data_IF_172382929360
#
_entry.id   IF_172382929360
#
_cell.length_a   1.000
_cell.length_b   1.000
_cell.length_c   1.000
_cell.angle_alpha   90.00
_cell.angle_beta   90.00
_cell.angle_gamma   90.00
#
_symmetry.space_group_name_H-M   'P 1'
#
loop_
_entity.id
_entity.type
_entity.pdbx_description
1 polymer ?
#
# COMPACT_ATOMS: atom_id res chain seq x y z
N UNK A 1 -3.65 30.89 -14.38
CA UNK A 1 -4.00 29.13 -14.32
C UNK A 1 -4.23 29.13 -12.93
N UNK A 2 -5.12 27.83 -13.04
CA UNK A 2 -5.27 27.02 -11.54
C UNK A 2 -3.62 26.56 -11.26
N UNK A 3 -3.31 26.48 -9.60
CA UNK A 3 -2.17 25.94 -9.39
C UNK A 3 -2.00 24.63 -9.74
N UNK A 4 -1.05 24.04 -9.65
CA UNK A 4 0.14 23.02 -10.40
C UNK A 4 -0.15 21.78 -9.31
N UNK A 5 -0.36 20.80 -9.61
CA UNK A 5 -0.44 19.37 -8.81
C UNK A 5 0.60 18.58 -9.25
N UNK A 6 1.57 18.67 -8.26
CA UNK A 6 2.57 17.41 -8.35
C UNK A 6 2.43 16.00 -8.00
N UNK A 7 2.47 14.94 -8.78
CA UNK A 7 1.62 13.98 -7.85
C UNK A 7 2.91 12.69 -7.08
N UNK A 8 4.62 13.53 -7.67
CA UNK A 8 5.16 12.62 -7.36
C UNK A 8 6.89 13.08 -7.01
N UNK A 9 6.63 13.89 -6.12
CA UNK A 9 7.75 14.16 -5.04
C UNK A 9 8.65 13.18 -3.76
N UNK A 10 9.25 13.80 -3.70
CA UNK A 10 10.10 13.18 -2.82
C UNK A 10 10.93 14.26 -1.60
N UNK A 11 9.73 14.13 -0.72
CA UNK A 11 10.16 15.00 0.62
C UNK A 11 11.20 14.13 2.25
N UNK A 12 11.40 12.81 1.59
CA UNK A 12 12.53 11.88 2.68
C UNK A 12 12.49 12.84 4.01
N UNK A 13 11.64 13.21 4.52
CA UNK A 13 10.99 13.49 5.94
C UNK A 13 10.12 12.56 6.46
N UNK A 14 10.23 12.37 7.39
CA UNK A 14 11.19 12.18 8.45
C UNK A 14 12.51 10.98 8.41
N UNK A 15 13.30 11.22 8.95
CA UNK A 15 15.09 10.14 9.20
C UNK A 15 15.60 10.79 7.78
N UNK A 16 15.42 11.20 6.60
CA UNK A 16 16.24 11.64 5.47
C UNK A 16 15.82 13.26 5.26
N UNK A 17 15.50 13.88 6.24
CA UNK A 17 14.98 15.19 6.17
C UNK A 17 16.52 16.02 5.65
N UNK A 18 17.42 15.89 5.37
CA UNK A 18 18.68 16.68 5.37
C UNK A 18 18.74 16.00 3.54
N UNK A 19 17.91 15.26 3.12
CA UNK A 19 17.87 15.74 1.56
C UNK A 19 17.01 16.15 0.95
N UNK A 20 16.20 17.16 1.65
CA UNK A 20 15.32 17.52 1.19
C UNK A 20 14.25 18.61 2.85
N UNK A 21 13.26 17.39 2.95
CA UNK A 21 12.56 18.14 4.31
C UNK A 21 10.78 18.64 3.41
N UNK A 22 10.12 18.59 4.53
CA UNK A 22 8.76 19.18 3.82
C UNK A 22 8.82 20.68 3.75
N UNK A 23 9.71 21.54 4.56
CA UNK A 23 9.90 23.06 4.52
C UNK A 23 10.64 23.29 3.25
N UNK A 24 11.65 23.13 2.75
CA UNK A 24 12.39 23.49 2.26
C UNK A 24 11.19 22.85 0.01
N UNK A 25 11.06 21.55 0.46
CA UNK A 25 10.42 20.70 -0.94
C UNK A 25 8.79 22.15 -0.91
N UNK A 26 8.35 22.30 -0.15
CA UNK A 26 7.05 22.80 -0.30
C UNK A 26 7.03 24.65 -0.92
N UNK A 27 8.75 24.98 -0.16
CA UNK A 27 8.88 26.25 -0.94
C UNK A 27 9.37 26.15 -2.13
N UNK A 28 10.20 25.35 -2.89
CA UNK A 28 10.32 25.22 -3.95
C UNK A 28 9.21 25.09 -4.34
N UNK A 29 8.56 23.75 -4.53
CA UNK A 29 6.90 23.80 -5.03
C UNK A 29 6.60 25.22 -5.01
N UNK A 30 5.67 26.18 -4.15
CA UNK A 30 5.21 26.99 -4.04
C UNK A 30 6.10 28.35 -5.47
N UNK A 31 7.29 28.13 -5.03
CA UNK A 31 8.03 29.18 -6.14
C UNK A 31 8.00 28.73 -7.71
N UNK A 32 7.46 27.64 -7.86
CA UNK A 32 7.43 26.99 -8.97
C UNK A 32 5.89 27.11 -9.89
N UNK A 33 4.89 27.73 -8.57
CA UNK A 33 3.68 27.61 -8.95
C UNK A 33 2.74 26.49 -9.17
N UNK A 34 3.80 25.37 -7.98
CA UNK A 34 2.87 24.03 -7.84
C UNK A 34 2.13 24.24 -6.33
N UNK A 35 0.67 24.10 -6.35
CA UNK A 35 0.14 24.51 -4.78
C UNK A 35 -0.67 23.31 -4.19
N UNK A 36 0.16 21.97 -4.76
CA UNK A 36 -0.52 20.93 -4.27
C UNK A 36 1.36 20.21 -4.45
N UNK A 37 1.40 18.98 -3.96
CA UNK A 37 2.18 18.05 -3.92
C UNK A 37 1.30 16.61 -3.08
N UNK A 38 2.24 15.24 -3.36
CA UNK A 38 1.91 14.40 -3.10
C UNK A 38 2.56 13.51 -2.66
N UNK A 39 3.65 13.66 -1.93
CA UNK A 39 4.55 12.56 -1.13
C UNK A 39 5.21 11.35 -1.66
N UNK A 40 5.85 10.74 -1.98
CA UNK A 40 5.96 9.45 -2.15
C UNK A 40 6.11 8.79 -1.15
N UNK A 41 6.13 7.51 -1.01
CA UNK A 41 5.63 6.76 0.44
C UNK A 41 7.65 5.89 0.93
N UNK A 42 8.76 6.33 0.37
CA UNK A 42 9.61 5.97 0.15
C UNK A 42 10.80 6.89 0.45
N UNK A 43 12.30 6.32 0.94
CA UNK A 43 13.27 7.53 1.26
C UNK A 43 13.34 7.75 2.77
N UNK A 44 11.68 8.44 2.74
CA UNK A 44 11.51 8.70 4.29
C UNK A 44 11.65 7.54 5.04
N UNK A 45 12.60 7.62 6.50
CA UNK A 45 12.84 6.77 7.33
C UNK A 45 11.93 6.94 8.44
N UNK A 46 11.00 5.72 8.94
CA UNK A 46 10.53 4.65 8.17
C UNK A 46 9.68 5.08 7.14
N UNK A 47 9.59 4.46 6.01
CA UNK A 47 8.43 4.42 4.95
C UNK A 47 6.69 4.41 4.83
N UNK A 48 6.47 4.94 4.50
CA UNK A 48 4.86 4.97 4.56
C UNK A 48 3.69 3.67 4.46
N UNK A 49 4.78 2.59 5.01
CA UNK A 49 3.90 1.21 4.84
C UNK A 49 3.02 0.74 5.65
N UNK A 50 3.46 1.68 6.73
CA UNK A 50 2.01 0.94 8.23
C UNK A 50 1.43 2.28 8.46
N UNK A 51 0.47 2.66 9.25
CA UNK A 51 -0.21 3.49 9.61
C UNK A 51 0.43 4.33 10.62
N UNK A 52 1.16 3.29 11.85
CA UNK A 52 2.20 3.97 12.01
C UNK A 52 3.05 4.74 11.83
N UNK A 53 3.80 4.43 10.62
CA UNK A 53 4.83 4.91 10.08
C UNK A 53 4.00 6.38 8.95
N UNK A 54 2.83 6.41 9.08
CA UNK A 54 2.15 7.57 8.09
C UNK A 54 1.94 8.56 9.32
N UNK A 55 1.62 8.05 10.13
CA UNK A 55 1.23 9.20 11.36
C UNK A 55 2.55 9.89 11.45
N UNK A 56 3.73 9.14 11.53
CA UNK A 56 5.10 10.02 11.92
C UNK A 56 5.55 10.75 10.64
N UNK A 57 4.77 10.39 9.57
CA UNK A 57 4.98 10.98 8.59
C UNK A 57 4.09 12.39 8.71
N UNK A 58 2.86 12.46 8.80
CA UNK A 58 2.17 13.35 9.42
C UNK A 58 2.54 14.35 10.42
N UNK A 59 3.12 14.13 11.49
CA UNK A 59 3.79 14.44 12.20
C UNK A 59 4.88 15.56 11.91
N UNK A 60 5.76 14.93 11.08
CA UNK A 60 6.98 15.31 10.47
C UNK A 60 6.50 16.57 9.22
N UNK A 61 5.33 16.65 8.98
CA UNK A 61 5.00 18.00 8.12
C UNK A 61 4.40 18.85 9.06
N UNK A 62 3.94 18.74 10.12
CA UNK A 62 3.27 19.62 10.87
C UNK A 62 3.85 20.92 10.87
N UNK A 63 3.29 22.28 10.63
CA UNK A 63 3.73 23.63 11.06
C UNK A 63 5.50 23.82 9.72
N UNK A 64 5.51 22.96 8.84
CA UNK A 64 6.21 23.22 7.50
C UNK A 64 5.94 22.87 6.30
N UNK A 65 4.64 23.38 5.80
CA UNK A 65 4.45 23.02 4.88
C UNK A 65 3.89 24.28 3.94
N UNK A 66 4.11 24.93 3.39
CA UNK A 66 3.78 25.99 2.48
C UNK A 66 2.90 26.10 1.24
N UNK A 67 2.16 24.64 0.63
CA UNK A 67 1.58 24.55 -0.25
C UNK A 67 0.61 22.76 0.37
N UNK A 68 -0.09 22.62 -0.19
CA UNK A 68 -1.10 21.73 0.71
C UNK A 68 -0.21 20.37 0.34
N UNK A 69 -0.10 19.28 0.62
CA UNK A 69 0.50 18.15 0.90
C UNK A 69 -0.87 16.91 0.95
N UNK A 70 -0.53 15.62 0.01
CA UNK A 70 -0.93 14.47 0.21
C UNK A 70 -0.08 13.69 0.09
N UNK A 71 -0.55 12.38 0.38
CA UNK A 71 0.96 11.48 0.49
C UNK A 71 -0.16 10.49 0.02
N UNK A 72 0.92 9.31 -0.51
CA UNK A 72 0.91 8.16 -0.74
C UNK A 72 1.43 6.79 0.25
N UNK A 73 0.54 5.74 0.20
CA UNK A 73 1.08 4.53 1.04
C UNK A 73 2.06 3.97 0.29
N UNK A 74 2.46 2.53 1.00
CA UNK A 74 3.87 1.38 0.32
C UNK A 74 3.34 0.36 0.11
N UNK A 75 3.76 -0.08 -0.81
CA UNK A 75 3.65 -1.23 -1.23
C UNK A 75 5.42 -2.05 -1.11
N UNK A 76 4.88 -2.66 0.05
CA UNK A 76 6.27 -3.99 0.64
C UNK A 76 5.91 -5.26 0.96
N UNK A 77 6.49 -6.33 0.34
CA UNK A 77 6.31 -7.51 0.11
C UNK A 77 4.93 -7.69 1.38
N UNK A 78 5.31 -7.69 2.79
CA UNK A 78 5.02 -7.47 3.95
C UNK A 78 3.75 -6.99 4.41
N UNK A 79 3.39 -5.84 3.85
CA UNK A 79 2.38 -4.95 4.03
C UNK A 79 1.19 -4.82 3.76
N UNK A 80 0.70 -6.19 3.23
CA UNK A 80 -1.26 -6.50 3.09
C UNK A 80 -1.91 -6.58 3.75
N UNK A 81 -1.59 -6.18 4.84
CA UNK A 81 -2.76 -6.10 6.23
C UNK A 81 -2.72 -4.33 6.32
N UNK A 82 -2.01 -3.91 6.08
CA UNK A 82 -1.79 -2.18 6.43
C UNK A 82 -2.80 -2.02 5.06
N UNK A 83 -2.85 -1.96 4.05
CA UNK A 83 -3.37 -1.43 2.95
C UNK A 83 -5.23 -0.83 3.30
N UNK A 84 -5.98 -1.67 3.62
CA UNK A 84 -7.30 -1.72 3.82
C UNK A 84 -7.23 -0.45 5.08
N UNK A 85 -6.39 -0.78 6.21
CA UNK A 85 -5.95 0.97 7.34
C UNK A 85 -5.04 2.33 6.61
N UNK A 86 -4.69 2.07 5.87
CA UNK A 86 -3.97 3.10 4.91
C UNK A 86 -4.88 3.83 4.22
N UNK A 87 -5.31 3.47 3.13
CA UNK A 87 -6.69 3.48 2.74
C UNK A 87 -7.73 4.84 3.63
N UNK A 88 -8.18 3.69 4.58
CA UNK A 88 -8.86 4.85 5.80
C UNK A 88 -8.69 5.54 6.38
N UNK A 89 -6.87 5.70 6.58
CA UNK A 89 -6.03 6.90 7.03
C UNK A 89 -5.85 8.08 5.75
N UNK A 90 -6.88 7.79 4.91
CA UNK A 90 -6.91 8.96 3.43
C UNK A 90 -5.68 8.56 2.72
N UNK A 91 -4.57 7.97 2.41
CA UNK A 91 -3.62 7.82 1.78
C UNK A 91 -4.12 8.10 0.46
N UNK A 92 -3.67 8.66 -1.17
CA UNK A 92 -4.02 9.00 -2.65
C UNK A 92 -4.37 7.32 -3.29
N UNK A 93 -3.44 6.91 -2.65
CA UNK A 93 -3.52 5.22 -3.00
C UNK A 93 -2.38 4.78 -3.05
N UNK A 94 -1.36 4.00 -3.92
CA UNK A 94 -0.01 3.38 -3.06
C UNK A 94 1.03 3.01 -4.11
N UNK A 95 2.26 3.44 -3.87
CA UNK A 95 3.63 2.59 -4.86
C UNK A 95 4.11 1.93 -4.47
N UNK A 96 4.40 1.04 -5.33
CA UNK A 96 5.44 -0.09 -5.07
C UNK A 96 6.41 0.01 -6.11
N UNK A 97 7.22 -0.40 -6.31
CA UNK A 97 8.91 -0.58 -7.51
C UNK A 97 9.13 -2.41 -7.95
N UNK A 98 8.48 -2.45 -8.87
CA UNK A 98 9.19 -4.09 -9.68
C UNK A 98 10.56 -4.03 -9.87
N UNK A 99 11.03 -3.33 -9.29
CA UNK A 99 12.90 -3.47 -9.58
C UNK A 99 13.62 -3.32 -8.03
N UNK A 100 14.76 -3.23 -8.01
CA UNK A 100 15.26 -2.58 -6.75
C UNK A 100 15.12 -1.29 -6.77
N UNK A 101 14.62 -0.55 -5.36
CA UNK A 101 14.62 0.77 -5.06
C UNK A 101 14.86 1.44 -4.51
N UNK A 102 16.80 0.91 -4.85
CA UNK A 102 18.03 1.32 -4.30
C UNK A 102 17.88 1.96 -2.81
N UNK A 103 16.97 1.04 -1.97
CA UNK A 103 17.07 1.49 -0.32
C UNK A 103 16.31 0.18 0.28
N UNK A 104 16.94 -0.77 0.71
CA UNK A 104 16.44 -2.06 1.73
C UNK A 104 15.27 -1.92 2.04
N UNK A 105 15.12 -0.48 3.30
CA UNK A 105 13.66 -0.33 3.84
C UNK A 105 12.35 -0.48 2.66
N UNK A 106 12.63 -0.18 1.33
CA UNK A 106 11.61 -0.42 0.52
C UNK A 106 12.03 -1.17 -0.52
N UNK A 107 11.75 -2.84 -0.31
CA UNK A 107 12.12 -3.75 -1.34
C UNK A 107 11.56 -4.14 -2.52
N UNK A 108 11.42 -4.21 -3.82
CA UNK A 108 10.56 -4.61 -4.84
C UNK A 108 9.80 -5.53 -4.64
N UNK A 109 8.45 -5.40 -5.34
CA UNK A 109 7.11 -6.33 -5.27
C UNK A 109 7.27 -7.23 -5.91
N UNK A 110 6.76 -8.48 -5.80
CA UNK A 110 6.61 -9.58 -7.13
C UNK A 110 5.09 -9.65 -7.68
N UNK A 111 5.02 -9.95 -8.99
CA UNK A 111 3.70 -10.31 -9.30
C UNK A 111 2.93 -10.73 -8.42
N UNK A 112 3.22 -11.99 -7.59
CA UNK A 112 2.02 -12.71 -6.86
C UNK A 112 1.48 -11.75 -5.80
N UNK A 113 2.38 -11.14 -4.74
CA UNK A 113 2.42 -10.09 -4.39
C UNK A 113 1.32 -8.69 -4.51
N UNK A 114 1.73 -8.51 -6.24
CA UNK A 114 0.47 -7.33 -6.65
C UNK A 114 -0.85 -7.84 -7.02
N UNK A 115 -1.32 -9.25 -7.22
CA UNK A 115 -2.21 -9.99 -7.39
C UNK A 115 -2.83 -9.87 -6.23
N UNK A 116 -2.08 -10.35 -5.31
CA UNK A 116 -2.73 -10.07 -3.67
C UNK A 116 -3.54 -8.80 -2.54
N UNK A 117 -2.49 -7.69 -3.39
CA UNK A 117 -2.56 -6.44 -3.16
C UNK A 117 -3.86 -6.18 -3.78
N UNK A 118 -3.97 -6.03 -5.27
CA UNK A 118 -5.24 -5.99 -6.04
C UNK A 118 -6.77 -6.36 -5.76
N UNK A 119 -6.57 -8.06 -5.25
CA UNK A 119 -7.62 -8.30 -4.56
C UNK A 119 -8.23 -8.18 -3.04
N UNK A 120 -7.09 -7.69 -2.57
CA UNK A 120 -7.03 -6.90 -1.09
C UNK A 120 -7.75 -5.80 -1.57
N UNK A 121 -7.76 -4.59 -1.90
CA UNK A 121 -8.22 -3.07 -2.00
C UNK A 121 -9.14 -3.59 -2.89
N UNK A 122 -9.89 -4.70 -3.79
CA UNK A 122 -10.55 -4.67 -5.05
C UNK A 122 -11.93 -3.97 -4.91
N UNK A 123 -12.29 -3.43 -3.72
CA UNK A 123 -13.59 -3.52 -3.43
C UNK A 123 -13.42 -1.62 -2.44
N UNK A 124 -12.55 -1.10 -2.90
CA UNK A 124 -11.79 0.58 -2.04
C UNK A 124 -11.65 1.00 -3.54
N UNK A 125 -12.21 2.79 -3.40
CA UNK A 125 -12.00 3.66 -4.40
C UNK A 125 -10.16 3.93 -4.06
N UNK A 126 -9.36 3.05 -5.00
CA UNK A 126 -8.35 3.49 -4.78
C UNK A 126 -7.26 3.54 -5.72
N UNK A 127 -5.89 3.46 -6.10
CA UNK A 127 -5.02 3.26 -7.17
C UNK A 127 -3.67 2.49 -6.78
N UNK A 128 -3.27 1.84 -7.45
CA UNK A 128 -1.82 1.16 -7.13
C UNK A 128 -0.99 1.79 -9.00
N UNK A 129 0.12 2.23 -8.18
CA UNK A 129 1.31 2.98 -9.06
C UNK A 129 2.77 1.77 -8.59
N UNK A 130 2.98 1.93 -10.18
CA UNK A 130 4.14 1.14 -9.78
C UNK A 130 5.32 1.72 -10.81
N UNK A 131 6.96 1.57 -10.22
CA UNK A 131 8.20 1.93 -10.70
C UNK A 131 8.42 0.33 -11.99
N UNK A 132 7.74 1.32 -13.09
CA UNK A 132 8.02 -0.30 -14.02
C UNK A 132 8.85 -0.28 -15.02
N UNK A 133 9.93 -0.64 -13.99
CA UNK A 133 11.78 -1.20 -14.80
C UNK A 133 11.65 -2.38 -14.64
N UNK A 134 12.46 -3.07 -15.28
CA UNK A 134 12.40 -4.52 -15.18
C UNK A 134 14.24 -4.67 -15.41
N UNK A 135 14.43 -4.81 -14.07
CA UNK A 135 16.38 -5.93 -13.84
C UNK A 135 16.71 -6.36 -14.78
N UNK A 136 17.78 -5.65 -15.57
CA UNK A 136 18.38 -6.32 -16.73
C UNK A 136 18.70 -7.65 -16.57
N UNK A 137 18.35 -8.24 -17.59
CA UNK A 137 18.98 -9.79 -17.47
C UNK A 137 20.49 -10.09 -17.38
N UNK A 138 21.44 -10.15 -16.27
CA UNK A 138 22.84 -10.20 -16.17
C UNK A 138 23.36 -10.80 -16.98
N UNK A 139 22.81 -11.85 -17.80
CA UNK A 139 24.21 -13.09 -18.21
C UNK A 139 25.21 -12.67 -18.70
N UNK A 140 25.96 -12.51 -17.55
CA UNK A 140 27.71 -11.88 -17.96
C UNK A 140 28.24 -11.19 -17.96
N UNK A 141 27.05 -10.06 -17.77
CA UNK A 141 27.50 -8.06 -18.11
C UNK A 141 29.10 -7.67 -17.69
N UNK A 142 29.25 -8.46 -16.11
CA UNK A 142 30.76 -8.48 -15.81
C UNK A 142 31.75 -8.78 -16.78
N UNK A 143 31.50 -9.22 -17.63
CA UNK A 143 32.40 -9.71 -18.55
C UNK A 143 32.01 -8.61 -19.71
N UNK A 144 31.14 -8.34 -20.12
CA UNK A 144 30.97 -7.33 -21.17
C UNK A 144 31.40 -5.92 -21.05
N UNK A 145 30.83 -5.63 -19.65
CA UNK A 145 31.51 -3.95 -18.90
C UNK A 145 33.29 -3.75 -18.91
N UNK A 146 33.48 -4.54 -18.97
CA UNK A 146 35.13 -4.67 -18.33
C UNK A 146 35.97 -4.36 -19.59
N UNK A 147 35.37 -5.15 -20.81
CA UNK A 147 36.06 -4.85 -21.89
C UNK A 147 35.43 -3.80 -22.78
N UNK A 148 34.61 -3.34 -23.15
CA UNK A 148 33.83 -2.64 -24.02
C UNK A 148 33.48 -1.10 -23.23
N UNK A 149 33.33 -1.26 -21.96
CA UNK A 149 32.76 0.68 -22.02
C UNK A 149 33.52 1.05 -20.68
N UNK A 150 34.88 1.88 -20.92
CA UNK A 150 35.52 2.45 -19.98
C UNK A 150 34.56 3.77 -19.33
N UNK A 151 34.23 3.47 -18.23
CA UNK A 151 33.33 4.65 -17.44
C UNK A 151 32.46 5.30 -18.04
N UNK A 152 31.31 4.74 -18.76
CA UNK A 152 30.10 5.24 -19.18
C UNK A 152 28.88 4.42 -19.25
N UNK A 153 27.98 5.05 -18.48
CA UNK A 153 26.58 4.43 -18.17
C UNK A 153 26.09 3.44 -18.99
N UNK A 154 25.77 2.17 -18.92
CA UNK A 154 24.81 1.52 -20.02
C UNK A 154 23.93 2.04 -20.10
N UNK A 155 23.56 2.34 -21.52
CA UNK A 155 22.16 2.47 -22.12
C UNK A 155 21.49 1.57 -21.81
N UNK A 156 20.41 1.56 -21.30
CA UNK A 156 19.32 0.61 -20.83
C UNK A 156 18.39 0.73 -22.75
N UNK A 157 18.70 -0.70 -23.13
CA UNK A 157 17.83 -0.63 -25.08
C UNK A 157 16.76 -1.80 -24.45
N UNK A 158 15.50 -0.98 -24.45
CA UNK A 158 14.41 -1.71 -24.19
C UNK A 158 14.38 -3.59 -25.20
N UNK A 159 13.99 -4.49 -25.11
CA UNK A 159 14.26 -5.48 -25.92
C UNK A 159 12.56 -6.14 -25.87
N UNK A 160 12.96 -6.17 -27.80
CA UNK A 160 11.70 -7.54 -28.04
C UNK A 160 10.73 -8.11 -27.28
N UNK A 161 11.13 -8.54 -26.54
CA UNK A 161 10.97 -9.94 -26.08
C UNK A 161 9.75 -10.55 -24.49
N UNK A 162 9.45 -8.98 -24.23
CA UNK A 162 8.74 -8.85 -23.34
C UNK A 162 7.74 -9.99 -23.16
N UNK A 163 6.46 -11.00 -23.80
CA UNK A 163 6.06 -11.97 -23.68
C UNK A 163 6.66 -12.93 -23.39
N UNK A 164 7.79 -12.86 -23.10
CA UNK A 164 8.33 -14.52 -22.61
C UNK A 164 8.51 -14.52 -21.09
N UNK A 165 8.93 -13.45 -20.62
CA UNK A 165 9.24 -12.87 -18.97
C UNK A 165 7.81 -12.84 -18.15
N UNK A 166 6.45 -13.41 -19.00
CA UNK A 166 5.40 -13.12 -17.98
C UNK A 166 4.88 -14.38 -17.44
N UNK A 167 5.41 -15.52 -17.85
CA UNK A 167 4.81 -16.65 -17.52
C UNK A 167 5.82 -17.48 -17.01
N UNK A 168 7.15 -17.44 -16.64
CA UNK A 168 7.61 -18.44 -15.40
C UNK A 168 8.03 -17.77 -14.30
N UNK A 169 7.52 -18.34 -13.39
CA UNK A 169 7.45 -18.43 -11.61
C UNK A 169 6.12 -18.82 -11.05
N UNK A 170 5.81 -19.93 -11.41
CA UNK A 170 5.09 -20.47 -10.50
C UNK A 170 4.44 -22.34 -11.12
N UNK A 171 5.53 -22.76 -11.81
CA UNK A 171 5.42 -24.44 -11.78
C UNK A 171 5.53 -24.74 -10.53
N UNK A 172 4.48 -24.88 -9.39
CA UNK A 172 4.65 -25.97 -8.43
C UNK A 172 3.01 -25.39 -7.02
N UNK A 173 1.90 -25.48 -7.93
CA UNK A 173 0.79 -25.98 -6.82
C UNK A 173 -0.24 -26.56 -7.13
N UNK A 174 -0.25 -27.84 -7.54
CA UNK A 174 -0.92 -29.11 -7.64
C UNK A 174 -2.14 -28.91 -6.42
N UNK A 175 -3.28 -27.90 -6.81
CA UNK A 175 -4.53 -27.70 -6.46
C UNK A 175 -5.47 -26.99 -6.76
N UNK A 176 -5.91 -26.93 -7.99
CA UNK A 176 -6.98 -26.97 -8.46
C UNK A 176 -7.75 -27.41 -9.57
N UNK A 177 -8.03 -28.60 -9.41
CA UNK A 177 -9.06 -29.66 -9.32
C UNK A 177 -10.46 -30.06 -8.60
N UNK A 178 -11.60 -30.37 -9.40
CA UNK A 178 -12.48 -30.26 -8.86
C UNK A 178 -13.41 -29.62 -8.17
N UNK A 179 -14.56 -29.15 -8.78
CA UNK A 179 -15.72 -28.11 -7.64
C UNK A 179 -16.83 -27.83 -8.61
N UNK A 180 -16.68 -28.03 -10.00
CA UNK A 180 -18.14 -27.63 -10.80
C UNK A 180 -18.51 -29.20 -10.98
N UNK A 181 -19.53 -29.57 -10.24
CA UNK A 181 -20.95 -30.42 -10.30
C UNK A 181 -22.48 -29.91 -11.09
N UNK A 182 -22.51 -29.90 -11.69
CA UNK A 182 -23.96 -29.65 -12.01
C UNK A 182 -25.46 -30.47 -11.62
N UNK A 183 -26.33 -29.87 -10.95
CA UNK A 183 -27.11 -30.66 -10.51
C UNK A 183 -27.96 -31.25 -10.88
N UNK A 184 -28.15 -32.57 -10.08
CA UNK A 184 -29.63 -33.77 -11.25
C UNK A 184 -30.62 -33.72 -9.64
N UNK A 185 -31.50 -33.41 -9.96
CA UNK A 185 -32.87 -33.87 -9.29
C UNK A 185 -33.23 -35.49 -8.77
N UNK A 186 -33.65 -35.64 -7.39
CA UNK A 186 -34.04 -37.10 -7.32
C UNK A 186 -34.34 -36.49 -5.53
N UNK A 187 -35.53 -36.48 -4.79
CA UNK A 187 -36.79 -37.33 -5.34
C UNK A 187 -36.86 -38.62 -4.22
N UNK A 188 -37.48 -38.42 -3.14
CA UNK A 188 -37.74 -39.67 -2.23
C UNK A 188 -38.17 -39.08 -0.52
N UNK A 189 -39.42 -39.75 -0.28
CA UNK A 189 -40.08 -38.98 0.92
C UNK A 189 -39.87 -39.84 2.57
N UNK A 190 -40.35 -39.12 3.19
CA UNK A 190 -40.37 -40.54 4.61
C UNK A 190 -39.43 -40.52 5.54
N UNK A 191 -39.85 -40.32 7.21
CA UNK A 191 -40.68 -40.37 7.73
C UNK A 191 -40.88 -40.44 8.93
N UNK A 192 -41.25 -39.48 9.76
CA UNK A 192 -42.06 -39.68 11.47
C UNK A 192 -41.46 -40.42 12.69
N UNK A 193 -41.35 -39.43 13.81
CA UNK A 193 -41.37 -39.72 14.94
C UNK A 193 -40.67 -40.42 15.97
N UNK A 194 -40.62 -39.43 17.32
CA UNK A 194 -40.77 -39.69 18.89
C UNK A 194 -38.82 -39.86 19.27
N UNK A 195 -38.16 -39.48 20.33
CA UNK A 195 -39.18 -38.30 21.48
C UNK A 195 -38.78 -39.11 23.02
N UNK A 196 -38.81 -37.71 23.91
CA UNK A 196 -38.44 -37.92 25.24
C UNK A 196 -37.16 -38.28 25.62
N UNK A 197 -36.59 -37.76 26.64
CA UNK A 197 -36.88 -36.41 27.48
C UNK A 197 -35.77 -36.57 28.78
N UNK A 198 -35.94 -35.45 29.84
CA UNK A 198 -34.96 -34.58 31.08
C UNK A 198 -33.69 -34.47 30.65
N UNK A 199 -33.44 -33.14 31.19
CA UNK A 199 -34.60 -31.95 31.86
C UNK A 199 -33.45 -32.00 33.53
N UNK A 200 -33.25 -30.43 33.76
CA UNK A 200 -32.88 -29.85 35.02
C UNK A 200 -32.06 -28.91 34.87
N UNK A 201 -32.68 -27.53 34.92
CA UNK A 201 -32.99 -26.95 36.05
C UNK A 201 -31.77 -26.57 37.27
N UNK A 202 -31.18 -25.44 37.35
CA UNK A 202 -31.81 -23.93 37.33
C UNK A 202 -30.70 -23.19 36.57
N UNK A 203 -30.45 -22.11 37.03
CA UNK A 203 -31.42 -20.69 37.46
C UNK A 203 -30.46 -19.75 36.48
N UNK A 204 -31.00 -18.41 36.61
CA UNK A 204 -30.71 -16.58 36.62
C UNK A 204 -31.77 -16.13 37.54
N UNK A 205 -31.14 -15.01 38.01
CA UNK A 205 -31.28 -13.20 37.34
C UNK A 205 -29.86 -12.92 37.97
N UNK A 206 -29.86 -11.40 37.84
CA UNK A 206 -30.39 -10.24 37.44
C UNK A 206 -29.56 -8.88 37.01
N UNK A 207 -30.23 -7.70 36.71
CA UNK A 207 -29.17 -6.77 36.88
C UNK A 207 -29.34 -5.34 37.54
N UNK A 208 -27.87 -4.84 37.52
CA UNK A 208 -28.08 -3.44 38.10
C UNK A 208 -26.98 -2.48 37.05
N UNK A 209 -27.41 -1.64 36.31
CA UNK A 209 -27.79 0.04 36.37
C UNK A 209 -26.63 0.97 36.78
N UNK A 210 -26.61 1.65 35.57
CA UNK A 210 -26.21 3.19 35.77
C UNK A 210 -24.77 3.59 36.10
N UNK A 211 -23.84 3.84 35.53
CA UNK A 211 -23.46 4.96 34.99
C UNK A 211 -22.42 6.13 35.90
N UNK A 212 -21.45 6.71 34.97
CA UNK A 212 -20.92 7.80 35.54
C UNK A 212 -20.32 8.05 33.85
N UNK A 213 -20.02 9.59 33.25
CA UNK A 213 -19.52 10.25 32.00
C UNK A 213 -18.11 10.52 32.40
N UNK A 214 -17.04 10.26 31.74
CA UNK A 214 -15.73 10.78 31.14
C UNK A 214 -15.87 11.17 30.39
N UNK A 215 -16.82 12.76 29.87
CA UNK A 215 -16.56 13.76 29.06
C UNK A 215 -15.38 14.25 28.96
N UNK A 216 -13.78 14.47 28.12
CA UNK A 216 -12.71 14.93 28.09
C UNK A 216 -11.64 14.37 27.71
N UNK A 217 -10.64 15.07 26.93
CA UNK A 217 -9.67 14.57 25.93
C UNK A 217 -10.32 14.31 24.47
N UNK A 218 -11.34 15.10 23.90
CA UNK A 218 -10.66 15.17 22.64
C UNK A 218 -10.02 16.68 22.65
N UNK A 219 -8.74 17.03 22.90
CA UNK A 219 -8.13 17.96 22.56
C UNK A 219 -7.77 18.27 20.95
N UNK A 220 -7.79 19.48 20.18
CA UNK A 220 -7.77 19.93 19.01
C UNK A 220 -6.61 19.43 18.38
N UNK A 221 -6.70 18.22 17.13
CA UNK A 221 -5.62 18.44 16.34
C UNK A 221 -5.67 19.58 15.39
N UNK A 222 -5.29 21.09 15.29
CA UNK A 222 -4.60 21.84 14.44
C UNK A 222 -5.07 21.34 12.93
N UNK A 223 -5.74 21.62 12.47
CA UNK A 223 -5.81 21.54 11.32
C UNK A 223 -4.52 21.37 9.87
N UNK A 224 -4.13 20.29 9.98
CA UNK A 224 -3.33 20.05 8.46
C UNK A 224 -4.15 20.30 7.55
N UNK A 225 -3.85 21.20 6.55
CA UNK A 225 -4.56 21.33 5.45
C UNK A 225 -4.16 20.04 4.32
N UNK A 226 -4.45 19.04 4.91
CA UNK A 226 -4.41 17.89 3.57
C UNK A 226 -5.06 17.87 2.63
N UNK A 227 -4.79 18.14 1.39
CA UNK A 227 -5.63 18.22 0.18
C UNK A 227 -6.64 16.95 0.41
N UNK A 228 -7.87 17.26 0.03
CA UNK A 228 -9.13 16.33 0.10
C UNK A 228 -9.32 15.54 -0.70
N UNK A 229 -10.17 14.79 -0.25
CA UNK A 229 -9.71 13.29 -1.04
C UNK A 229 -10.81 13.41 -1.89
N UNK A 230 -10.44 13.01 -3.20
CA UNK A 230 -11.03 12.57 -4.67
C UNK A 230 -12.14 11.80 -4.56
#
# INVERSE_FOLDING_TARGET
>A
MPGLVDAHVHLNEPGRTEWEGFATGTQAAASGGVTTVIDMPLNAIPPTTTVANFNLKIDAAKGKTWVDVGFWGGLIPTNLNDLNPLISMGVRGFKGFLIDSGVDEFPAITPKYIRKAMQKVANKKTLLMFHAEMQPHVDNVHALLVEQIGNKTPKLIANERHAQFVISDDESDEEYSNGVSNGVSNGGSNGVSNGVSNGHSTQKPMAISKGSSLNGLAEEIDDIDLAPPF
#
